data_IF_007724285858
#
_entry.id   IF_007724285858
#
_cell.length_a   1.000
_cell.length_b   1.000
_cell.length_c   1.000
_cell.angle_alpha   90.00
_cell.angle_beta   90.00
_cell.angle_gamma   90.00
#
_symmetry.space_group_name_H-M   'P 1'
#
loop_
_entity.id
_entity.type
_entity.pdbx_description
1 polymer ?
#
# COMPACT_ATOMS: atom_id res chain seq x y z
N UNK A 1 -10.51 -33.13 -10.74
CA UNK A 1 -9.85 -32.76 -10.27
C UNK A 1 -10.08 -31.13 -9.84
N UNK A 2 -10.55 -30.38 -9.23
CA UNK A 2 -10.88 -29.18 -9.34
C UNK A 2 -10.02 -28.69 -7.49
N UNK A 3 -8.77 -28.54 -7.52
CA UNK A 3 -8.11 -27.56 -6.97
C UNK A 3 -9.16 -26.46 -6.73
N UNK A 4 -9.99 -26.31 -5.40
CA UNK A 4 -10.52 -25.38 -4.93
C UNK A 4 -8.92 -24.33 -4.51
N UNK A 5 -8.96 -23.10 -5.15
CA UNK A 5 -8.22 -22.68 -4.94
C UNK A 5 -8.24 -21.83 -3.98
N UNK A 6 -7.47 -21.57 -2.44
CA UNK A 6 -7.51 -21.17 -1.52
C UNK A 6 -8.14 -19.71 -1.48
N UNK A 7 -9.02 -19.33 -0.62
CA UNK A 7 -9.67 -18.25 -0.95
C UNK A 7 -8.68 -17.05 -0.07
N UNK A 8 -7.57 -17.44 0.49
CA UNK A 8 -6.38 -16.56 1.16
C UNK A 8 -5.72 -16.56 0.23
N UNK A 9 -5.21 -17.16 -0.88
CA UNK A 9 -4.39 -17.11 -1.75
C UNK A 9 -5.03 -16.06 -2.23
N UNK A 10 -6.52 -15.90 -2.97
CA UNK A 10 -7.13 -14.89 -3.98
C UNK A 10 -7.02 -13.84 -3.13
N UNK A 11 -7.15 -13.51 -1.79
CA UNK A 11 -7.06 -12.08 -1.15
C UNK A 11 -5.77 -11.76 -1.20
N UNK A 12 -4.53 -12.53 -0.82
CA UNK A 12 -3.47 -12.10 -1.11
C UNK A 12 -3.15 -11.47 -3.08
N UNK A 13 -3.08 -12.48 -3.50
CA UNK A 13 -3.33 -12.05 -5.04
C UNK A 13 -3.79 -10.72 -5.54
N UNK A 14 -5.18 -10.55 -4.96
CA UNK A 14 -5.74 -9.53 -4.66
C UNK A 14 -5.18 -8.34 -4.49
N UNK A 15 -4.44 -8.10 -3.31
CA UNK A 15 -3.92 -7.44 -2.49
C UNK A 15 -2.53 -6.91 -2.95
N UNK A 16 -1.54 -7.78 -3.83
CA UNK A 16 -0.89 -7.43 -4.39
C UNK A 16 -1.22 -7.20 -5.79
N UNK A 17 -2.31 -7.29 -6.90
CA UNK A 17 -2.30 -6.69 -7.60
C UNK A 17 -3.20 -5.44 -7.87
N UNK A 18 -3.88 -4.98 -6.71
CA UNK A 18 -4.26 -3.68 -6.09
C UNK A 18 -3.10 -3.02 -5.53
N UNK A 19 -2.08 -3.39 -5.06
CA UNK A 19 -1.06 -2.46 -4.61
C UNK A 19 0.17 -2.21 -6.07
N UNK A 20 0.25 -3.20 -6.94
CA UNK A 20 0.67 -3.35 -8.07
C UNK A 20 0.26 -2.03 -8.94
N UNK A 21 -1.11 -2.15 -9.15
CA UNK A 21 -1.66 -0.98 -10.22
C UNK A 21 -1.67 0.77 -9.13
N UNK A 22 -1.95 0.30 -8.23
CA UNK A 22 -2.03 1.81 -7.49
C UNK A 22 -0.55 2.58 -7.16
N UNK A 23 0.48 1.27 -7.10
CA UNK A 23 1.85 1.91 -7.48
C UNK A 23 2.40 1.99 -8.56
N UNK A 24 2.37 1.57 -9.84
CA UNK A 24 1.96 1.69 -10.95
C UNK A 24 1.59 3.05 -11.59
N UNK A 25 0.28 3.12 -11.47
CA UNK A 25 -0.19 4.65 -11.43
C UNK A 25 0.41 5.46 -10.97
N UNK A 26 0.80 5.81 -9.78
CA UNK A 26 1.30 6.98 -9.36
C UNK A 26 2.87 7.23 -9.65
N UNK A 27 3.67 5.84 -10.13
CA UNK A 27 5.00 6.06 -10.90
C UNK A 27 4.65 6.70 -12.24
N UNK A 28 3.76 6.57 -13.13
CA UNK A 28 3.48 6.92 -14.40
C UNK A 28 3.03 8.60 -13.79
N UNK A 29 2.37 9.17 -13.03
CA UNK A 29 2.35 10.66 -12.82
C UNK A 29 3.45 10.94 -12.27
N UNK A 30 4.53 10.55 -11.72
CA UNK A 30 5.75 10.92 -11.69
C UNK A 30 6.34 11.96 -13.06
N UNK A 31 6.42 11.18 -14.02
CA UNK A 31 7.07 11.98 -15.08
C UNK A 31 8.56 11.10 -15.71
N UNK A 32 8.78 11.51 -16.46
CA UNK A 32 9.67 10.97 -17.15
C UNK A 32 11.21 11.69 -16.79
N UNK A 33 11.87 11.40 -15.83
CA UNK A 33 12.70 12.30 -15.40
C UNK A 33 13.92 11.18 -14.29
N UNK A 34 15.34 11.68 -14.32
CA UNK A 34 16.09 10.84 -13.09
C UNK A 34 15.94 10.73 -12.09
N UNK A 35 14.77 11.61 -11.36
CA UNK A 35 14.00 10.80 -9.98
C UNK A 35 13.10 9.92 -10.09
N UNK A 36 13.02 8.77 -11.19
CA UNK A 36 12.44 7.77 -11.12
C UNK A 36 12.53 6.69 -10.55
N UNK A 37 12.85 7.12 -8.79
CA UNK A 37 12.79 5.85 -8.06
C UNK A 37 11.79 5.10 -8.12
N UNK A 38 11.72 3.79 -8.36
CA UNK A 38 10.80 3.11 -8.34
C UNK A 38 9.90 2.76 -6.47
N UNK A 39 9.92 4.03 -5.79
CA UNK A 39 9.48 4.44 -4.50
C UNK A 39 7.98 3.94 -4.75
N UNK A 40 7.27 4.26 -5.44
CA UNK A 40 5.86 4.45 -5.54
C UNK A 40 5.35 2.68 -5.90
N UNK A 41 5.53 1.96 -6.48
CA UNK A 41 5.69 0.52 -6.77
C UNK A 41 5.70 -0.02 -5.62
N UNK A 42 6.80 -0.29 -5.27
CA UNK A 42 7.34 -0.90 -3.67
C UNK A 42 6.46 -0.57 -2.59
N UNK A 43 6.65 0.35 -2.32
CA UNK A 43 5.53 1.03 -1.00
C UNK A 43 3.96 1.14 -1.08
N UNK A 44 3.36 0.84 -2.43
CA UNK A 44 1.66 0.73 -2.19
C UNK A 44 1.76 -0.92 -2.62
N UNK A 45 2.69 -1.29 -2.73
CA UNK A 45 2.59 -2.73 -2.79
C UNK A 45 2.68 -3.52 -1.17
N UNK A 46 3.96 -3.54 -1.30
CA UNK A 46 3.94 -3.42 0.27
C UNK A 46 2.84 -3.28 1.20
N UNK A 47 2.05 -2.24 0.76
CA UNK A 47 1.27 -1.63 1.86
C UNK A 47 0.17 -2.62 2.28
N UNK A 48 -0.41 -2.69 0.83
CA UNK A 48 -1.51 -3.66 0.32
C UNK A 48 -1.28 -4.72 1.21
N UNK A 49 -0.10 -5.61 0.79
CA UNK A 49 0.37 -6.66 1.81
C UNK A 49 0.28 -6.67 3.08
N UNK A 50 0.62 -5.97 3.48
CA UNK A 50 0.84 -5.65 4.78
C UNK A 50 -0.90 -5.57 5.85
N UNK A 51 -1.72 -4.90 5.31
CA UNK A 51 -3.12 -4.90 5.34
C UNK A 51 -3.61 -5.98 5.49
N UNK A 52 -3.25 -7.16 4.09
CA UNK A 52 -3.67 -8.29 3.92
C UNK A 52 -3.15 -9.26 5.45
N UNK A 53 -2.19 -9.27 5.23
CA UNK A 53 -1.40 -10.21 6.24
C UNK A 53 -1.98 -9.75 7.75
N UNK A 54 -2.25 -8.22 7.95
CA UNK A 54 -2.77 -7.94 9.01
C UNK A 54 -4.16 -8.35 9.72
N UNK A 55 -4.87 -8.36 8.69
CA UNK A 55 -6.11 -8.81 9.16
C UNK A 55 -6.26 -10.75 9.14
N UNK A 56 -5.62 -11.58 8.09
CA UNK A 56 -4.91 -12.80 8.04
C UNK A 56 -4.31 -13.25 9.49
N UNK A 57 -3.51 -12.61 9.94
CA UNK A 57 -2.57 -13.01 11.13
C UNK A 57 -2.91 -12.72 12.38
N UNK A 58 -3.41 -11.72 12.45
CA UNK A 58 -3.83 -10.77 13.71
C UNK A 58 -5.20 -10.19 13.40
N UNK A 59 -6.29 -10.13 12.93
CA UNK A 59 -7.14 -9.28 13.04
C UNK A 59 -7.70 -8.51 13.09
N UNK A 60 -8.79 -7.79 13.57
CA UNK A 60 -8.79 -6.25 13.34
C UNK A 60 -7.73 -5.67 14.76
N UNK A 61 -7.89 -6.09 15.91
CA UNK A 61 -6.80 -5.19 16.54
C UNK A 61 -5.47 -4.80 16.11
N UNK A 62 -4.64 -6.10 15.15
CA UNK A 62 -3.62 -6.13 14.61
C UNK A 62 -3.54 -5.37 13.33
N UNK A 63 -4.51 -4.94 13.02
CA UNK A 63 -5.06 -4.10 11.08
C UNK A 63 -4.59 -2.31 11.90
N UNK A 64 -5.59 -2.01 13.39
CA UNK A 64 -5.84 -1.13 13.81
C UNK A 64 -4.20 -0.47 13.87
N UNK A 65 -3.54 -1.17 14.64
CA UNK A 65 -2.12 -0.86 15.29
C UNK A 65 -1.38 -0.99 13.92
N UNK A 66 -1.39 -2.00 12.79
CA UNK A 66 -0.62 -1.00 11.91
C UNK A 66 -1.01 -0.26 10.95
N UNK A 67 -2.63 0.29 10.97
CA UNK A 67 -2.77 1.43 10.36
C UNK A 67 -2.15 2.57 10.79
N UNK A 68 -2.06 2.76 12.26
CA UNK A 68 -1.59 3.60 12.56
C UNK A 68 0.12 3.68 12.59
N UNK A 69 0.48 3.33 12.41
CA UNK A 69 2.10 2.82 12.04
C UNK A 69 2.67 3.13 10.80
N UNK A 70 1.54 2.75 9.24
CA UNK A 70 1.47 3.26 8.36
C UNK A 70 1.01 4.52 8.13
N UNK A 71 0.16 5.01 9.21
CA UNK A 71 0.24 6.44 9.34
C UNK A 71 1.13 7.21 9.62
N UNK A 72 1.53 7.04 11.01
CA UNK A 72 2.96 7.75 11.50
C UNK A 72 3.68 7.76 10.23
N UNK A 73 4.44 6.79 9.28
CA UNK A 73 4.65 6.11 8.69
C UNK A 73 4.66 7.14 7.13
N UNK A 74 3.35 7.48 7.00
CA UNK A 74 3.26 8.49 5.75
C UNK A 74 3.18 9.92 6.72
N UNK A 75 2.93 10.59 8.10
CA UNK A 75 3.23 11.69 7.87
C UNK A 75 4.85 12.04 8.35
N UNK A 76 5.88 10.89 8.05
CA UNK A 76 6.66 11.44 8.56
C UNK A 76 7.35 11.80 7.52
N UNK A 77 7.08 10.72 6.34
CA UNK A 77 7.17 10.89 4.72
C UNK A 77 7.02 12.39 4.02
N UNK A 78 5.58 12.90 4.36
CA UNK A 78 5.18 14.02 4.49
C UNK A 78 5.57 15.20 4.69
N UNK A 79 6.39 15.02 5.75
CA UNK A 79 6.77 15.98 6.36
C UNK A 79 8.56 16.19 5.68
N UNK A 80 9.31 15.45 5.15
CA UNK A 80 10.03 14.95 4.99
C UNK A 80 10.39 15.41 3.81
N UNK A 81 9.29 15.65 2.81
CA UNK A 81 9.32 15.56 1.14
C UNK A 81 8.37 17.06 1.22
N UNK A 82 7.83 17.52 2.32
CA UNK A 82 7.05 19.12 2.25
C UNK A 82 7.55 20.02 1.57
N UNK A 83 8.90 20.35 1.24
CA UNK A 83 9.65 21.30 0.97
C UNK A 83 9.92 21.41 -0.88
N UNK A 84 9.51 19.86 -1.31
CA UNK A 84 8.83 19.81 -2.79
C UNK A 84 7.97 19.47 -2.97
N UNK A 85 6.49 19.88 -2.41
CA UNK A 85 5.07 19.91 -2.59
C UNK A 85 4.59 18.84 -3.28
N UNK A 86 4.43 17.60 -2.35
CA UNK A 86 4.34 16.17 -2.40
C UNK A 86 2.34 16.27 -1.89
N UNK A 87 1.33 16.39 -2.53
CA UNK A 87 0.00 16.60 -1.49
C UNK A 87 0.16 15.30 -0.96
N UNK A 88 -0.55 16.05 -0.19
CA UNK A 88 -1.42 14.76 1.18
C UNK A 88 -2.02 13.42 0.28
N UNK A 89 -2.79 13.85 -0.89
CA UNK A 89 -3.29 12.87 -1.78
C UNK A 89 -2.50 11.47 -1.80
N UNK A 90 -1.00 11.63 -1.65
CA UNK A 90 0.05 10.60 -1.53
C UNK A 90 -0.40 9.61 -0.03
N UNK A 91 -0.17 10.23 0.78
CA UNK A 91 -0.34 9.98 1.81
C UNK A 91 -1.91 9.02 2.47
N UNK A 92 -2.86 10.03 1.84
CA UNK A 92 -4.07 9.13 1.74
C UNK A 92 -4.13 7.92 0.78
N UNK A 93 -3.65 7.89 -0.20
CA UNK A 93 -3.45 6.65 -1.04
C UNK A 93 -3.11 5.58 -0.27
N UNK A 94 -2.11 5.66 0.46
CA UNK A 94 -1.06 5.03 1.24
C UNK A 94 -1.73 4.13 2.13
N UNK A 95 -2.81 4.94 2.89
CA UNK A 95 -3.52 4.91 3.42
C UNK A 95 -4.59 3.87 2.96
N UNK A 96 -5.24 4.13 2.25
CA UNK A 96 -6.24 3.45 1.29
C UNK A 96 -5.66 2.16 1.18
N UNK A 97 -4.50 2.13 0.15
CA UNK A 97 -4.26 0.97 -0.40
C UNK A 97 -3.69 -0.45 0.82
N UNK A 98 -3.25 0.35 2.11
CA UNK A 98 -3.65 -0.63 3.34
C UNK A 98 -4.66 -1.36 3.74
N UNK A 99 -5.48 -0.21 3.96
CA UNK A 99 -7.20 -1.01 4.38
C UNK A 99 -7.83 -1.49 2.69
N UNK A 100 -7.30 -1.41 1.98
CA UNK A 100 -7.98 -2.04 0.52
C UNK A 100 -7.41 -3.61 0.19
N UNK A 101 -5.92 -3.53 1.06
CA UNK A 101 -5.72 -5.60 1.10
C UNK A 101 -6.03 -6.24 2.68
N UNK A 102 -6.49 -5.30 2.98
CA UNK A 102 -7.22 -5.74 4.41
C UNK A 102 -8.34 -6.43 4.77
N UNK A 103 -8.93 -6.11 3.27
CA UNK A 103 -10.93 -6.23 2.45
C UNK A 103 -10.91 -8.04 2.22
#
# INVERSE_FOLDING_TARGET
MSESVDPRLIGLAAALGIGLLIGMERERRKGEGPARAAAGLRTFTLAALLGALAMLLGGGLTLAVLAAAVGLLAVVSYRKSADADPGLTTEIALLLTFMLGAL
#
